data_IF_872462111762
#
_entry.id   IF_872462111762
#
_cell.length_a   1.000
_cell.length_b   1.000
_cell.length_c   1.000
_cell.angle_alpha   90.00
_cell.angle_beta   90.00
_cell.angle_gamma   90.00
#
_symmetry.space_group_name_H-M   'P 1'
#
loop_
_entity.id
_entity.type
_entity.pdbx_description
1 polymer ?
#
# COMPACT_ATOMS: atom_id res chain seq x y z
N UNK A 1 -1.24 0.10 -22.65
CA UNK A 1 -0.71 1.35 -22.54
C UNK A 1 0.16 2.72 -23.29
N UNK A 2 -0.74 3.62 -23.61
CA UNK A 2 -0.09 4.52 -24.15
C UNK A 2 0.83 5.21 -23.04
N UNK A 3 2.16 5.77 -23.86
CA UNK A 3 3.01 6.70 -23.02
C UNK A 3 2.62 8.22 -22.13
N UNK A 4 1.38 8.33 -22.96
CA UNK A 4 0.70 9.44 -21.89
C UNK A 4 0.02 9.13 -20.78
N UNK A 5 -0.05 7.80 -20.60
CA UNK A 5 -0.30 7.15 -18.94
C UNK A 5 0.88 7.26 -18.49
N UNK A 6 1.95 6.68 -18.79
CA UNK A 6 2.91 6.68 -18.31
C UNK A 6 3.49 8.06 -17.48
N UNK A 7 3.72 9.35 -18.72
CA UNK A 7 3.99 10.72 -18.31
C UNK A 7 2.93 10.84 -17.39
N UNK A 8 1.37 10.86 -17.26
CA UNK A 8 0.72 11.12 -16.71
C UNK A 8 0.97 10.58 -14.74
N UNK A 9 1.51 9.28 -14.88
CA UNK A 9 2.22 8.62 -13.44
C UNK A 9 3.22 9.21 -13.30
N UNK A 10 4.53 9.87 -14.23
CA UNK A 10 5.67 10.37 -13.88
C UNK A 10 5.52 12.05 -13.50
N UNK A 11 4.68 12.66 -13.96
CA UNK A 11 4.60 13.61 -13.73
C UNK A 11 3.91 14.10 -12.00
N UNK A 12 2.70 13.23 -12.44
CA UNK A 12 2.56 12.84 -10.05
C UNK A 12 3.61 12.86 -9.71
N UNK A 13 4.66 12.22 -9.82
CA UNK A 13 5.73 11.49 -9.57
C UNK A 13 6.67 13.01 -8.61
N UNK A 14 6.13 14.25 -8.44
CA UNK A 14 6.99 15.57 -8.22
C UNK A 14 6.44 15.56 -6.68
N UNK A 15 4.90 15.26 -6.22
CA UNK A 15 4.85 15.67 -5.01
C UNK A 15 3.81 14.61 -4.52
N UNK A 16 3.96 13.31 -5.02
CA UNK A 16 2.78 12.19 -4.71
C UNK A 16 3.21 11.56 -2.55
N UNK A 17 2.54 12.37 -2.21
CA UNK A 17 2.61 12.06 -0.71
C UNK A 17 2.11 10.56 -0.74
N UNK A 18 3.19 9.60 -0.43
CA UNK A 18 3.07 8.43 -0.09
C UNK A 18 2.03 7.78 0.98
N UNK A 19 1.53 8.42 1.46
CA UNK A 19 0.13 8.06 2.88
C UNK A 19 -0.87 8.56 1.75
N UNK A 20 -1.34 9.54 0.55
CA UNK A 20 -2.28 9.52 0.25
C UNK A 20 -2.37 8.23 -1.02
N UNK A 21 -1.02 7.84 -1.20
CA UNK A 21 -1.01 6.72 -2.54
C UNK A 21 -1.30 5.63 -1.83
N UNK A 22 -0.69 4.82 -0.55
CA UNK A 22 -0.93 3.90 -0.04
C UNK A 22 -2.65 4.01 0.37
N UNK A 23 -3.26 5.13 0.82
CA UNK A 23 -4.38 4.84 1.27
C UNK A 23 -5.45 4.60 0.19
N UNK A 24 -5.40 5.73 -0.92
CA UNK A 24 -6.02 4.95 -2.07
C UNK A 24 -6.05 3.96 -2.67
N UNK A 25 -4.58 3.04 -2.80
CA UNK A 25 -4.38 1.50 -3.03
C UNK A 25 -5.25 0.49 -2.08
N UNK A 26 -4.85 0.76 -1.22
CA UNK A 26 -5.68 0.53 -0.14
C UNK A 26 -7.74 0.12 -0.44
N UNK A 27 -7.85 1.03 -0.48
CA UNK A 27 -9.12 1.70 -0.95
C UNK A 27 -9.80 0.70 -2.15
N UNK A 28 -8.70 1.46 -2.85
CA UNK A 28 -9.35 1.08 -4.47
C UNK A 28 -9.29 -0.94 -4.24
N UNK A 29 -8.32 -1.52 -3.53
CA UNK A 29 -8.36 -2.94 -3.67
C UNK A 29 -9.39 -3.40 -3.04
N UNK A 30 -9.61 -2.90 -1.73
CA UNK A 30 -11.21 -3.58 -1.39
C UNK A 30 -12.04 -3.32 -1.95
N UNK A 31 -12.11 -2.00 -2.78
CA UNK A 31 -13.62 -1.99 -3.09
C UNK A 31 -13.59 -2.48 -4.86
N UNK A 32 -12.22 -3.29 -5.56
CA UNK A 32 -12.38 -4.07 -6.26
C UNK A 32 -12.97 -5.40 -6.04
N UNK A 33 -12.68 -5.74 -4.48
CA UNK A 33 -12.74 -6.86 -4.42
C UNK A 33 -14.35 -6.80 -3.94
N UNK A 34 -15.08 -6.20 -3.52
CA UNK A 34 -16.04 -6.18 -2.96
C UNK A 34 -17.42 -6.03 -4.77
N UNK A 35 -16.55 -5.25 -5.51
CA UNK A 35 -17.46 -5.46 -7.21
C UNK A 35 -17.23 -6.52 -7.63
N UNK A 36 -16.50 -7.21 -6.97
CA UNK A 36 -15.71 -8.46 -7.90
C UNK A 36 -14.92 -7.98 -9.18
N UNK A 37 -14.98 -7.09 -9.24
CA UNK A 37 -14.23 -6.20 -10.42
C UNK A 37 -13.35 -7.09 -11.01
N UNK A 38 -13.32 -7.02 -12.49
CA UNK A 38 -12.61 -7.92 -13.58
C UNK A 38 -11.77 -6.65 -14.44
N UNK A 39 -10.24 -6.93 -14.67
CA UNK A 39 -9.73 -8.50 -14.29
C UNK A 39 -9.25 -8.80 -12.88
N UNK A 40 -9.27 -9.96 -11.59
CA UNK A 40 -8.73 -9.98 -11.01
C UNK A 40 -7.24 -9.34 -10.63
N UNK A 41 -6.11 -9.53 -11.97
CA UNK A 41 -4.91 -9.08 -11.29
C UNK A 41 -4.53 -7.92 -11.42
N UNK A 42 -5.62 -7.01 -11.72
CA UNK A 42 -5.63 -5.55 -10.79
C UNK A 42 -5.62 -5.45 -9.96
N UNK A 43 -6.55 -6.40 -8.93
CA UNK A 43 -6.58 -6.01 -7.81
C UNK A 43 -5.75 -6.57 -6.98
N UNK A 44 -4.78 -7.52 -7.51
CA UNK A 44 -3.56 -8.76 -7.44
C UNK A 44 -2.46 -7.55 -7.41
N UNK A 45 -2.28 -6.51 -8.19
CA UNK A 45 -1.57 -5.34 -8.67
C UNK A 45 -1.58 -4.33 -7.83
N UNK A 46 -2.93 -3.82 -7.27
CA UNK A 46 -3.06 -3.18 -6.04
C UNK A 46 -2.34 -3.45 -4.99
N UNK A 47 -3.12 -4.58 -4.78
CA UNK A 47 -2.55 -5.00 -3.08
C UNK A 47 -1.25 -4.92 -3.34
N UNK A 48 -0.50 -5.49 -4.39
CA UNK A 48 0.91 -5.36 -4.18
C UNK A 48 1.99 -4.18 -4.46
N UNK A 49 1.22 -3.28 -4.89
CA UNK A 49 1.63 -1.95 -4.99
C UNK A 49 1.21 -1.31 -3.23
N UNK A 50 0.21 -1.06 -2.85
CA UNK A 50 -0.17 -0.75 -1.25
C UNK A 50 1.10 -1.06 -0.35
N UNK A 51 1.52 -2.72 -0.72
CA UNK A 51 2.40 -3.01 0.30
C UNK A 51 3.80 -2.00 -0.45
N UNK A 52 4.29 -1.97 -1.10
CA UNK A 52 5.13 -1.36 -2.42
C UNK A 52 5.62 -0.04 -2.04
N UNK A 53 4.29 0.70 -2.23
CA UNK A 53 4.30 2.13 -1.57
C UNK A 53 4.33 2.66 0.42
N UNK A 54 3.74 1.44 0.66
CA UNK A 54 3.85 1.66 2.32
C UNK A 54 5.51 1.51 2.67
N UNK A 55 6.05 0.58 1.94
CA UNK A 55 7.34 0.57 2.18
C UNK A 55 8.16 1.79 2.01
N UNK A 56 7.95 2.85 1.07
CA UNK A 56 8.12 4.13 0.75
C UNK A 56 7.94 4.73 1.91
N UNK A 57 6.77 4.96 1.87
CA UNK A 57 6.16 5.81 3.32
C UNK A 57 7.24 5.42 4.72
N UNK A 58 7.36 4.44 4.77
CA UNK A 58 8.03 3.81 6.21
C UNK A 58 9.48 4.05 6.17
N UNK A 59 9.83 4.72 4.79
CA UNK A 59 11.37 5.40 5.03
C UNK A 59 11.48 6.85 5.28
N UNK A 60 10.47 7.50 4.57
CA UNK A 60 9.95 8.73 4.51
C UNK A 60 10.01 9.45 5.52
N UNK A 61 8.26 8.99 5.77
CA UNK A 61 6.90 9.21 7.17
C UNK A 61 7.13 7.94 7.92
N UNK A 62 7.54 7.53 8.69
CA UNK A 62 7.52 5.77 9.74
C UNK A 62 6.09 6.69 10.92
N UNK A 63 5.92 7.60 11.25
CA UNK A 63 4.53 8.07 11.37
C UNK A 63 3.49 7.65 10.78
N UNK A 64 3.25 8.27 9.46
CA UNK A 64 2.05 8.22 8.67
C UNK A 64 1.90 6.72 8.57
N UNK A 65 3.36 5.92 8.08
CA UNK A 65 3.16 4.43 7.86
C UNK A 65 2.60 3.88 9.32
N UNK A 66 2.80 4.13 10.17
CA UNK A 66 2.08 3.63 11.61
C UNK A 66 0.97 3.34 11.57
N UNK A 67 -0.02 4.83 11.05
CA UNK A 67 -1.11 4.79 11.28
C UNK A 67 -2.34 4.11 10.08
N UNK A 68 -0.89 3.66 8.95
CA UNK A 68 -1.46 3.11 7.71
C UNK A 68 -1.54 1.66 8.07
N UNK A 69 -0.90 1.09 8.92
CA UNK A 69 -0.67 -0.45 9.04
C UNK A 69 -1.65 -1.34 9.67
N UNK A 70 -2.56 -0.73 10.15
CA UNK A 70 -4.13 -1.15 10.43
C UNK A 70 -4.81 -1.83 9.11
N UNK A 71 -5.34 -0.76 8.39
CA UNK A 71 -5.27 -0.76 7.21
C UNK A 71 -4.99 -1.88 6.08
N UNK A 72 -3.55 -1.46 6.23
CA UNK A 72 -2.86 -2.30 5.10
C UNK A 72 -2.68 -3.80 5.69
N UNK A 73 -2.80 -4.05 7.10
CA UNK A 73 -2.44 -5.58 7.43
C UNK A 73 -3.99 -6.19 7.34
N UNK A 74 -5.16 -5.51 7.19
CA UNK A 74 -6.89 -6.14 7.30
C UNK A 74 -6.70 -6.44 5.79
N UNK A 75 -6.38 -5.70 4.62
CA UNK A 75 -6.18 -5.38 3.49
C UNK A 75 -5.35 -6.84 2.77
N UNK A 76 -3.96 -7.08 3.11
CA UNK A 76 -3.15 -8.04 2.99
C UNK A 76 -3.56 -9.59 3.60
N UNK A 77 -4.70 -9.56 4.09
CA UNK A 77 -4.94 -10.69 5.14
C UNK A 77 -6.01 -11.00 4.73
N UNK A 78 -6.88 -10.04 4.05
CA UNK A 78 -8.36 -9.99 3.28
C UNK A 78 -7.84 -10.65 1.64
N UNK A 79 -6.45 -10.28 1.30
CA UNK A 79 -6.20 -11.07 -0.45
C UNK A 79 -5.36 -12.18 0.17
N UNK A 80 -4.81 -12.72 1.52
CA UNK A 80 -4.08 -13.96 1.87
C UNK A 80 -2.64 -13.80 1.85
N UNK A 81 -2.24 -12.30 1.50
CA UNK A 81 -0.61 -12.09 1.73
C UNK A 81 0.38 -11.97 3.12
N UNK A 82 0.25 -13.07 3.39
CA UNK A 82 0.60 -13.46 4.70
C UNK A 82 2.06 -13.24 4.80
N UNK A 83 3.08 -13.53 3.81
CA UNK A 83 4.66 -12.86 3.97
C UNK A 83 4.90 -11.51 4.14
N UNK A 84 3.83 -10.64 3.45
CA UNK A 84 3.88 -9.04 3.26
C UNK A 84 3.10 -9.15 4.94
N UNK A 85 2.29 -9.26 5.05
CA UNK A 85 0.98 -9.27 6.56
C UNK A 85 2.47 -8.80 7.74
N UNK A 86 2.87 -10.43 7.75
CA UNK A 86 3.95 -10.78 8.84
C UNK A 86 5.24 -9.35 8.66
N UNK A 87 5.84 -9.30 6.87
CA UNK A 87 6.73 -7.85 7.01
C UNK A 87 5.93 -6.59 7.58
N UNK A 88 5.14 -6.01 7.52
CA UNK A 88 4.52 -4.98 8.09
C UNK A 88 4.31 -5.17 9.76
N UNK A 89 3.54 -6.28 10.40
CA UNK A 89 4.08 -6.55 11.83
C UNK A 89 5.39 -6.50 12.25
N UNK A 90 6.10 -7.31 11.86
CA UNK A 90 7.73 -7.14 12.32
C UNK A 90 8.30 -6.13 11.98
N UNK A 91 7.76 -4.72 11.24
CA UNK A 91 8.03 -3.29 10.95
C UNK A 91 7.47 -2.91 12.52
N UNK A 92 6.41 -3.27 12.59
CA UNK A 92 5.72 -1.97 13.94
C UNK A 92 6.19 -2.75 15.13
N UNK A 93 6.47 -4.23 15.53
CA UNK A 93 7.04 -4.44 16.84
C UNK A 93 8.67 -3.51 16.96
N UNK A 94 9.52 -3.62 15.44
CA UNK A 94 10.83 -2.91 15.74
C UNK A 94 10.84 -1.36 16.08
N UNK A 95 9.85 -0.71 15.30
CA UNK A 95 9.72 0.63 15.87
C UNK A 95 9.36 1.06 16.90
N UNK A 96 8.21 0.32 17.50
CA UNK A 96 7.85 0.42 18.79
C UNK A 96 8.66 -0.24 19.44
N UNK A 97 9.96 -1.09 19.95
CA UNK A 97 11.12 -1.09 21.06
C UNK A 97 12.12 -0.26 20.54
N UNK A 98 12.44 0.65 18.99
CA UNK A 98 13.39 1.76 19.13
C UNK A 98 12.97 3.37 19.15
N UNK A 99 11.66 3.13 19.72
CA UNK A 99 11.44 3.96 20.30
C UNK A 99 10.99 4.82 21.94
N UNK A 100 11.69 3.76 22.52
CA UNK A 100 12.28 3.60 23.95
C UNK A 100 13.34 3.90 24.44
#
# INVERSE_FOLDING_TARGET
>A
MNVLTLRATLTARQSLDWYEAVELLITTAMRRADASAQPESETTRAVHNAHGAWRMLAREDPEGAMELCEPLVKMLTHFGEEKRTQHVLNWVDRTRMGSR
#
